data_IF_777613678440
#
_entry.id   IF_777613678440
#
_cell.length_a   1.000
_cell.length_b   1.000
_cell.length_c   1.000
_cell.angle_alpha   90.00
_cell.angle_beta   90.00
_cell.angle_gamma   90.00
#
_symmetry.space_group_name_H-M   'P 1'
#
loop_
_entity.id
_entity.type
_entity.pdbx_description
1 polymer ?
#
# COMPACT_ATOMS: atom_id res chain seq x y z
N UNK A 1 19.32 1.59 39.61
CA UNK A 1 17.85 1.45 39.70
C UNK A 1 17.11 3.08 38.70
N UNK A 2 16.70 2.63 37.83
CA UNK A 2 16.18 3.40 36.74
C UNK A 2 14.43 3.50 37.26
N UNK A 3 14.23 4.87 37.52
CA UNK A 3 12.68 5.60 37.47
C UNK A 3 12.20 5.42 36.29
N UNK A 4 10.91 4.54 36.05
CA UNK A 4 10.03 4.33 35.07
C UNK A 4 8.80 5.90 35.60
N UNK A 5 9.06 6.52 35.21
CA UNK A 5 7.78 7.63 34.83
C UNK A 5 7.02 7.04 33.48
N UNK A 6 5.67 6.57 34.53
CA UNK A 6 4.38 6.24 33.08
C UNK A 6 3.79 8.15 32.96
N UNK A 7 3.49 7.97 31.66
CA UNK A 7 2.74 9.21 31.61
C UNK A 7 1.08 8.86 31.84
N UNK A 8 1.06 9.85 32.82
CA UNK A 8 -0.55 10.56 33.35
C UNK A 8 -1.56 10.45 32.02
N UNK A 9 -2.40 9.33 32.30
CA UNK A 9 -3.79 9.43 31.59
C UNK A 9 -4.39 10.48 31.91
N UNK A 10 -4.68 11.98 31.35
CA UNK A 10 -5.49 13.10 31.43
C UNK A 10 -7.07 12.72 31.06
N UNK A 11 -7.72 12.12 31.80
CA UNK A 11 -8.98 11.86 31.56
C UNK A 11 -9.66 13.19 31.52
N UNK A 12 -10.21 13.40 30.35
CA UNK A 12 -11.35 14.30 29.79
C UNK A 12 -12.45 14.52 30.92
N UNK A 13 -13.22 15.44 31.15
CA UNK A 13 -14.00 16.03 31.83
C UNK A 13 -15.56 14.94 31.36
N UNK A 14 -16.34 14.09 32.22
CA UNK A 14 -17.56 13.84 31.17
C UNK A 14 -18.20 14.89 30.60
N UNK A 15 -19.05 15.97 30.60
CA UNK A 15 -19.18 15.94 29.97
C UNK A 15 -18.90 15.94 28.06
N UNK A 16 -17.59 16.42 28.10
CA UNK A 16 -16.78 16.50 27.02
C UNK A 16 -16.66 15.32 26.06
N UNK A 17 -17.32 14.04 26.81
CA UNK A 17 -17.07 12.47 26.46
C UNK A 17 -18.42 12.49 25.89
N UNK A 18 -19.13 13.09 25.84
CA UNK A 18 -20.50 12.39 25.65
C UNK A 18 -21.43 13.84 23.99
N UNK A 19 -20.49 14.62 24.28
CA UNK A 19 -20.60 15.51 22.78
C UNK A 19 -19.56 15.10 21.87
N UNK A 20 -18.55 14.75 22.13
CA UNK A 20 -17.59 14.20 21.83
C UNK A 20 -18.17 13.18 20.87
N UNK A 21 -18.77 11.90 21.91
CA UNK A 21 -19.70 11.09 21.10
C UNK A 21 -20.54 11.10 19.99
N UNK A 22 -21.95 12.08 20.65
CA UNK A 22 -22.84 12.32 19.46
C UNK A 22 -22.19 13.51 18.37
N UNK A 23 -20.90 13.88 18.42
CA UNK A 23 -20.43 14.19 17.44
C UNK A 23 -19.71 13.16 16.82
N UNK A 24 -18.72 11.91 16.87
CA UNK A 24 -18.56 11.03 15.95
C UNK A 24 -19.85 10.00 15.84
N UNK A 25 -20.65 9.78 16.04
CA UNK A 25 -22.48 9.74 15.69
C UNK A 25 -23.07 9.79 14.43
N UNK A 26 -22.74 11.78 14.38
CA UNK A 26 -23.26 12.44 13.34
C UNK A 26 -21.70 12.25 12.35
N UNK A 27 -21.10 12.24 12.35
CA UNK A 27 -19.79 12.18 11.09
C UNK A 27 -19.68 10.72 10.78
N UNK A 28 -20.42 9.97 11.44
CA UNK A 28 -20.78 8.43 10.99
C UNK A 28 -21.56 8.00 10.05
N UNK A 29 -22.58 8.91 10.29
CA UNK A 29 -24.00 8.94 9.62
C UNK A 29 -23.58 9.41 8.18
N UNK A 30 -22.79 11.17 8.50
CA UNK A 30 -22.40 11.88 7.27
C UNK A 30 -22.07 10.90 6.00
N UNK A 31 -20.91 10.20 6.98
CA UNK A 31 -20.19 9.64 5.81
C UNK A 31 -21.04 8.21 5.00
N UNK A 32 -21.86 7.69 5.77
CA UNK A 32 -22.82 6.71 5.59
C UNK A 32 -23.41 7.47 4.10
N UNK A 33 -23.73 8.47 4.62
CA UNK A 33 -24.72 9.21 3.50
C UNK A 33 -23.78 9.75 2.01
N UNK A 34 -22.48 10.30 2.16
CA UNK A 34 -21.67 10.17 0.92
C UNK A 34 -21.31 9.06 0.67
N UNK A 35 -21.29 7.44 1.04
CA UNK A 35 -21.00 6.73 0.07
C UNK A 35 -22.53 6.21 -0.57
N UNK A 36 -23.48 6.52 -0.38
CA UNK A 36 -24.60 5.80 -0.70
C UNK A 36 -25.64 7.53 -1.41
N UNK A 37 -25.10 8.33 -1.82
CA UNK A 37 -24.94 9.39 -2.89
C UNK A 37 -25.10 8.64 -4.03
N UNK A 38 -25.94 8.67 -4.96
CA UNK A 38 -26.18 8.96 -6.42
C UNK A 38 -25.68 9.97 -7.21
N UNK A 39 -24.49 10.46 -7.35
CA UNK A 39 -23.91 11.72 -8.26
C UNK A 39 -24.92 11.71 -9.61
N UNK A 40 -25.03 10.28 -10.35
CA UNK A 40 -25.75 10.77 -11.43
C UNK A 40 -27.31 10.83 -11.63
N UNK A 41 -27.93 11.24 -10.11
CA UNK A 41 -29.33 11.70 -10.33
C UNK A 41 -29.02 13.27 -10.27
N UNK A 42 -30.20 14.08 -10.74
CA UNK A 42 -30.67 14.80 -10.82
C UNK A 42 -31.47 15.65 -9.35
N UNK A 43 -30.92 16.68 -8.70
CA UNK A 43 -31.98 17.25 -7.19
C UNK A 43 -33.25 17.36 -7.56
N UNK A 44 -34.13 16.78 -6.95
CA UNK A 44 -35.61 16.77 -7.54
C UNK A 44 -36.34 18.03 -6.65
N UNK A 45 -35.58 18.37 -5.78
CA UNK A 45 -35.95 19.38 -4.68
C UNK A 45 -34.85 20.05 -4.40
N UNK A 46 -34.87 21.21 -3.79
CA UNK A 46 -33.93 21.66 -2.83
C UNK A 46 -33.63 21.10 -1.99
N UNK A 47 -34.29 20.50 -1.30
CA UNK A 47 -34.17 20.20 0.20
C UNK A 47 -33.32 18.84 0.08
N UNK A 48 -33.43 18.14 -0.91
CA UNK A 48 -32.49 16.89 -2.10
C UNK A 48 -31.69 17.46 -2.18
N UNK A 49 -31.25 18.66 -2.59
CA UNK A 49 -29.83 18.85 -2.61
C UNK A 49 -29.40 19.65 -1.44
N UNK A 50 -30.01 19.56 -0.57
CA UNK A 50 -29.25 20.33 0.86
C UNK A 50 -28.86 19.04 1.30
N UNK A 51 -29.74 17.92 1.58
CA UNK A 51 -29.76 16.60 2.06
C UNK A 51 -28.28 15.69 2.06
N UNK A 52 -28.46 15.58 -0.13
CA UNK A 52 -27.67 15.34 -0.15
C UNK A 52 -25.73 15.57 -0.82
N UNK A 53 -25.50 17.31 -0.51
CA UNK A 53 -24.42 17.77 -0.27
C UNK A 53 -24.30 18.56 1.21
N UNK A 54 -24.89 18.57 2.14
CA UNK A 54 -24.49 18.62 4.12
C UNK A 54 -23.16 18.12 3.95
N UNK A 55 -23.44 16.35 3.80
CA UNK A 55 -22.57 15.46 4.14
C UNK A 55 -21.32 15.68 3.62
N UNK A 56 -20.68 16.17 2.19
CA UNK A 56 -19.79 16.79 1.64
C UNK A 56 -18.91 17.59 2.20
N UNK A 57 -19.71 18.38 3.18
CA UNK A 57 -18.77 19.50 3.78
C UNK A 57 -17.76 19.27 4.61
N UNK A 58 -18.62 17.81 5.39
CA UNK A 58 -17.77 16.92 6.22
C UNK A 58 -15.76 16.75 5.08
N UNK A 59 -15.75 16.71 4.04
CA UNK A 59 -14.77 15.97 3.60
C UNK A 59 -14.07 17.71 2.73
N UNK A 60 -14.97 18.95 2.06
CA UNK A 60 -14.47 19.96 1.67
C UNK A 60 -13.30 20.46 2.48
N UNK A 61 -13.07 20.20 3.78
CA UNK A 61 -12.03 20.80 4.71
C UNK A 61 -10.74 19.75 4.53
N UNK A 62 -10.79 18.41 4.15
CA UNK A 62 -9.77 17.88 3.92
C UNK A 62 -8.72 18.02 3.55
N UNK A 63 -8.91 18.53 2.19
CA UNK A 63 -7.72 19.09 1.07
C UNK A 63 -6.99 20.13 2.09
N UNK A 64 -7.14 20.88 3.08
CA UNK A 64 -6.24 21.82 3.86
C UNK A 64 -5.87 23.29 2.65
N UNK A 65 -6.53 23.29 1.35
CA UNK A 65 -6.15 23.70 0.50
C UNK A 65 -6.58 25.65 0.59
N UNK A 66 -7.76 25.45 1.52
CA UNK A 66 -8.87 26.28 1.62
C UNK A 66 -9.29 27.22 2.86
N UNK A 67 -8.32 27.09 3.87
CA UNK A 67 -8.83 27.65 4.70
C UNK A 67 -8.81 29.21 4.42
N UNK A 68 -9.49 30.20 4.24
CA UNK A 68 -9.30 31.54 4.14
C UNK A 68 -8.78 32.20 5.08
N UNK A 69 -8.13 33.10 5.43
CA UNK A 69 -7.62 34.06 6.02
C UNK A 69 -7.97 34.74 6.93
N UNK A 70 -9.19 34.95 7.18
CA UNK A 70 -10.45 35.35 8.23
C UNK A 70 -10.50 34.04 9.05
N UNK A 71 -10.61 32.38 8.87
CA UNK A 71 -10.61 31.30 9.92
C UNK A 71 -9.39 31.22 10.22
N UNK A 72 -8.38 31.69 9.41
CA UNK A 72 -7.11 31.41 10.08
C UNK A 72 -6.50 32.28 11.22
N UNK A 73 -7.49 33.47 11.25
CA UNK A 73 -7.37 34.67 12.27
C UNK A 73 -8.65 34.26 13.14
N UNK A 74 -9.65 33.84 13.26
CA UNK A 74 -10.55 33.59 14.36
C UNK A 74 -9.82 32.23 15.24
N UNK A 75 -9.01 31.14 14.64
CA UNK A 75 -8.26 29.93 14.60
C UNK A 75 -7.16 30.62 16.01
N UNK A 76 -7.06 31.54 15.76
CA UNK A 76 -5.66 32.38 16.36
C UNK A 76 -6.14 33.34 17.54
N UNK A 77 -6.98 34.05 17.27
CA UNK A 77 -7.51 34.85 18.13
C UNK A 77 -8.74 34.16 19.07
N UNK A 78 -9.27 33.17 19.19
CA UNK A 78 -10.05 33.02 20.33
C UNK A 78 -9.21 31.54 20.67
N UNK A 79 -9.36 31.27 22.08
CA UNK A 79 -8.62 30.06 23.15
C UNK A 79 -9.29 28.87 22.40
N UNK A 80 -10.58 28.59 21.67
CA UNK A 80 -10.95 27.89 21.08
C UNK A 80 -10.76 26.48 20.37
N UNK A 81 -9.30 26.32 20.75
CA UNK A 81 -8.73 25.08 20.64
C UNK A 81 -9.48 23.70 21.60
N UNK A 82 -10.50 24.15 22.59
CA UNK A 82 -10.95 23.51 23.30
C UNK A 82 -12.11 22.02 22.96
N UNK A 83 -11.98 22.17 21.50
CA UNK A 83 -13.50 20.98 21.34
C UNK A 83 -12.44 20.50 19.72
N UNK A 84 -11.61 19.70 19.65
CA UNK A 84 -11.08 18.91 18.85
C UNK A 84 -12.37 19.19 17.33
N UNK A 85 -11.79 19.61 16.55
CA UNK A 85 -12.67 20.39 15.55
C UNK A 85 -13.19 19.11 14.78
N UNK A 86 -14.23 18.63 14.20
CA UNK A 86 -14.66 17.89 13.29
C UNK A 86 -13.47 17.37 12.27
N UNK A 87 -12.84 17.92 11.64
CA UNK A 87 -11.48 17.73 11.00
C UNK A 87 -10.52 17.19 11.79
N UNK A 88 -10.04 17.32 13.14
CA UNK A 88 -9.34 16.25 13.68
C UNK A 88 -9.73 14.94 14.33
N UNK A 89 -11.40 14.85 14.50
CA UNK A 89 -11.69 13.97 14.46
C UNK A 89 -12.00 12.76 13.28
N UNK A 90 -12.11 13.35 12.09
CA UNK A 90 -12.55 12.43 11.45
C UNK A 90 -10.72 11.57 10.77
N UNK A 91 -9.94 12.44 10.57
CA UNK A 91 -8.37 12.45 10.97
C UNK A 91 -8.06 11.06 11.64
N UNK A 92 -8.23 11.68 13.00
CA UNK A 92 -8.20 10.62 13.58
C UNK A 92 -8.62 9.28 13.68
N UNK A 93 -9.99 9.35 13.28
CA UNK A 93 -10.69 8.05 12.89
C UNK A 93 -10.19 7.23 11.60
N UNK A 94 -9.29 7.98 10.58
CA UNK A 94 -9.00 7.38 9.38
C UNK A 94 -7.77 7.15 9.76
N UNK A 95 -6.81 7.69 10.59
CA UNK A 95 -5.68 6.79 10.83
C UNK A 95 -5.79 5.81 12.02
N UNK A 96 -6.90 6.19 12.70
CA UNK A 96 -7.01 4.72 13.85
C UNK A 96 -7.45 3.51 12.78
N UNK A 97 -8.58 4.12 11.61
CA UNK A 97 -8.47 2.68 10.97
C UNK A 97 -7.69 2.43 10.42
N UNK A 98 -6.34 2.77 9.89
CA UNK A 98 -5.63 2.90 9.06
C UNK A 98 -4.60 1.82 9.74
N UNK A 99 -4.03 2.23 11.40
CA UNK A 99 -3.57 1.34 12.16
C UNK A 99 -3.95 0.22 12.36
N UNK A 100 -5.39 -0.01 12.12
CA UNK A 100 -6.07 -1.18 12.28
C UNK A 100 -6.00 -2.22 11.32
N UNK A 101 -5.87 -1.69 10.17
CA UNK A 101 -5.97 -2.61 8.87
C UNK A 101 -4.71 -3.06 8.81
N UNK A 102 -3.44 -1.85 9.03
CA UNK A 102 -2.19 -2.48 9.16
C UNK A 102 -1.83 -3.57 9.98
N UNK A 103 -2.20 -3.92 11.08
CA UNK A 103 -2.24 -4.28 12.28
C UNK A 103 -2.71 -6.24 11.43
N UNK A 104 -4.03 -5.60 10.71
CA UNK A 104 -4.76 -7.15 10.34
C UNK A 104 -3.75 -7.71 9.04
N UNK A 105 -3.26 -6.76 8.69
CA UNK A 105 -1.89 -7.13 7.16
C UNK A 105 -0.99 -8.05 7.53
N UNK A 106 -0.89 -7.58 8.73
CA UNK A 106 0.86 -7.82 9.56
C UNK A 106 0.36 -9.51 10.19
N UNK A 107 -0.92 -9.85 10.55
CA UNK A 107 -1.41 -11.15 11.46
C UNK A 107 -1.50 -11.85 10.14
N UNK A 108 -2.22 -11.52 8.92
CA UNK A 108 -2.02 -12.46 7.65
C UNK A 108 -0.95 -12.94 7.17
N UNK A 109 0.17 -12.00 7.03
CA UNK A 109 1.33 -12.12 6.80
C UNK A 109 2.23 -12.86 7.68
N UNK A 110 2.06 -12.94 8.56
CA UNK A 110 2.69 -13.72 10.03
C UNK A 110 1.85 -15.55 9.96
N UNK A 111 0.43 -14.98 9.72
CA UNK A 111 -0.21 -16.67 9.45
C UNK A 111 0.05 -17.15 8.18
N UNK A 112 0.45 -16.46 6.85
CA UNK A 112 0.70 -16.59 5.30
C UNK A 112 2.19 -17.02 5.92
N UNK A 113 3.42 -17.13 6.67
CA UNK A 113 4.57 -17.17 6.68
C UNK A 113 4.78 -18.47 7.58
N UNK A 114 3.65 -18.86 8.47
CA UNK A 114 3.50 -19.74 9.11
C UNK A 114 2.48 -21.00 8.05
N UNK A 115 2.31 -21.03 7.48
CA UNK A 115 1.93 -21.78 6.51
C UNK A 115 2.53 -22.06 5.57
N UNK A 116 3.24 -21.24 5.04
CA UNK A 116 4.79 -21.18 4.18
C UNK A 116 5.84 -22.36 4.51
N UNK A 117 6.35 -22.34 5.89
CA UNK A 117 7.17 -22.84 6.93
C UNK A 117 6.82 -24.77 7.09
N UNK A 118 5.42 -24.65 7.56
CA UNK A 118 4.38 -25.79 7.65
C UNK A 118 4.45 -26.67 6.56
N UNK A 119 4.18 -25.62 5.41
CA UNK A 119 4.19 -26.08 3.54
C UNK A 119 5.32 -27.17 3.43
N UNK A 120 6.34 -26.13 3.42
CA UNK A 120 8.02 -26.55 3.16
C UNK A 120 8.70 -27.71 4.22
N UNK A 121 8.39 -27.19 5.64
CA UNK A 121 8.28 -28.87 6.50
C UNK A 121 8.12 -29.87 6.36
N UNK A 122 6.94 -29.87 5.18
CA UNK A 122 6.48 -31.02 5.00
C UNK A 122 6.33 -31.49 3.82
N UNK A 123 6.72 -31.11 2.89
CA UNK A 123 7.08 -31.48 1.27
C UNK A 123 8.42 -31.12 0.90
N UNK A 124 8.61 -32.28 1.21
CA UNK A 124 10.29 -32.39 0.88
C UNK A 124 10.78 -32.22 -0.62
N UNK A 125 9.60 -32.16 -1.43
CA UNK A 125 9.41 -32.03 -2.56
C UNK A 125 8.75 -31.00 -3.66
N UNK A 126 8.48 -30.12 -4.59
CA UNK A 126 7.68 -29.36 -5.19
C UNK A 126 6.41 -30.01 -5.25
N UNK A 127 5.43 -29.38 -5.35
CA UNK A 127 3.79 -29.53 -5.61
C UNK A 127 4.42 -30.28 -7.51
N UNK A 128 3.49 -30.88 -8.39
CA UNK A 128 3.37 -31.10 -9.54
C UNK A 128 3.18 -29.85 -10.03
N UNK A 129 2.89 -28.55 -9.90
CA UNK A 129 2.91 -27.33 -10.59
C UNK A 129 3.77 -26.69 -10.23
N UNK A 130 4.82 -26.51 -9.48
CA UNK A 130 5.69 -25.85 -8.95
C UNK A 130 6.63 -27.09 -9.92
N UNK A 131 6.41 -28.10 -10.32
CA UNK A 131 7.67 -29.05 -11.13
C UNK A 131 7.37 -28.67 -12.36
N UNK A 132 6.48 -28.45 -12.83
CA UNK A 132 5.79 -28.19 -13.91
C UNK A 132 6.35 -26.80 -14.37
N UNK A 133 6.16 -25.87 -13.54
CA UNK A 133 7.02 -24.48 -13.62
C UNK A 133 8.18 -24.39 -13.94
N UNK A 134 8.98 -25.10 -12.66
CA UNK A 134 10.69 -25.52 -12.82
C UNK A 134 10.88 -25.77 -14.25
N UNK A 135 10.31 -26.82 -14.60
CA UNK A 135 10.57 -27.55 -15.99
C UNK A 135 10.15 -26.40 -17.25
N UNK A 136 9.41 -25.90 -17.02
CA UNK A 136 8.73 -24.49 -18.14
C UNK A 136 10.49 -23.76 -17.91
N UNK A 137 10.37 -22.95 -16.68
CA UNK A 137 11.53 -22.17 -16.72
C UNK A 137 13.12 -22.73 -17.34
N UNK A 138 13.65 -24.10 -16.84
CA UNK A 138 14.44 -24.56 -17.55
C UNK A 138 14.50 -24.99 -19.25
N UNK A 139 13.30 -25.31 -19.72
CA UNK A 139 13.08 -25.56 -20.88
C UNK A 139 13.51 -23.89 -21.75
N UNK A 140 13.02 -22.58 -20.94
CA UNK A 140 13.55 -21.60 -22.04
C UNK A 140 15.02 -21.15 -21.38
N UNK A 141 15.48 -21.35 -20.77
CA UNK A 141 16.99 -21.15 -19.86
C UNK A 141 18.05 -22.12 -20.96
N UNK A 142 17.41 -23.12 -21.31
CA UNK A 142 17.71 -24.21 -22.23
C UNK A 142 17.80 -23.90 -23.76
N UNK A 143 16.82 -22.90 -24.46
CA UNK A 143 16.56 -22.60 -25.38
C UNK A 143 17.41 -21.30 -25.58
N UNK A 144 17.50 -20.39 -24.81
CA UNK A 144 18.00 -19.41 -25.13
C UNK A 144 19.60 -19.59 -24.67
N UNK A 145 20.17 -20.72 -24.63
CA UNK A 145 21.51 -21.36 -24.59
C UNK A 145 22.09 -21.85 -25.50
N UNK A 146 20.79 -22.78 -26.25
CA UNK A 146 21.08 -23.07 -27.59
C UNK A 146 20.82 -21.92 -28.96
N UNK A 147 20.45 -20.76 -28.47
CA UNK A 147 20.06 -19.84 -29.68
C UNK A 147 21.45 -18.94 -29.33
N UNK A 148 22.29 -18.91 -28.47
CA UNK A 148 23.60 -18.25 -27.89
C UNK A 148 24.70 -19.22 -28.52
N UNK A 149 24.58 -20.22 -28.37
CA UNK A 149 25.38 -20.92 -28.95
C UNK A 149 25.47 -21.32 -30.50
N UNK A 150 24.03 -21.58 -30.89
CA UNK A 150 23.85 -21.36 -32.70
C UNK A 150 24.33 -19.96 -33.30
N UNK A 151 24.33 -18.26 -32.43
CA UNK A 151 24.60 -17.48 -32.76
C UNK A 151 26.23 -17.09 -32.71
N UNK A 152 26.92 -17.72 -32.24
CA UNK A 152 28.41 -17.78 -32.00
C UNK A 152 28.77 -18.54 -33.27
N UNK A 153 28.79 -17.62 -34.01
CA UNK A 153 29.99 -17.68 -34.91
C UNK A 153 30.76 -18.72 -35.37
N UNK A 154 30.89 -20.11 -36.25
CA UNK A 154 31.84 -20.69 -36.35
C UNK A 154 32.94 -20.17 -36.96
N UNK A 155 33.82 -19.52 -36.12
CA UNK A 155 35.35 -19.39 -36.47
C UNK A 155 35.69 -20.51 -37.02
N UNK A 156 35.58 -21.00 -38.29
CA UNK A 156 36.27 -21.91 -39.01
C UNK A 156 37.72 -22.12 -38.38
N UNK A 157 38.39 -23.13 -38.52
CA UNK A 157 39.89 -23.16 -37.95
C UNK A 157 40.04 -23.02 -40.01
N UNK A 158 41.08 -21.74 -39.95
CA UNK A 158 42.12 -21.86 -40.78
C UNK A 158 43.10 -22.29 -40.85
N UNK A 159 43.07 -23.74 -41.00
CA UNK A 159 44.40 -24.52 -40.78
C UNK A 159 45.00 -24.24 -41.95
N UNK A 160 45.90 -23.03 -41.61
CA UNK A 160 47.10 -22.88 -42.95
C UNK A 160 47.92 -24.22 -43.00
N UNK A 161 47.71 -24.62 -43.90
CA UNK A 161 48.67 -25.67 -44.09
C UNK A 161 49.54 -24.94 -44.34
N UNK A 162 50.78 -24.95 -43.81
CA UNK A 162 52.05 -24.37 -44.41
C UNK A 162 53.14 -25.44 -45.16
N UNK A 163 53.29 -25.44 -46.64
CA UNK A 163 53.98 -26.24 -47.28
C UNK A 163 55.67 -25.69 -47.05
N UNK A 164 56.32 -26.41 -46.67
CA UNK A 164 57.56 -26.11 -46.39
C UNK A 164 58.40 -27.12 -47.74
N UNK A 165 58.74 -26.50 -47.93
CA UNK A 165 60.01 -27.52 -49.49
C UNK A 165 61.03 -27.87 -48.77
N UNK A 166 61.58 -28.79 -49.73
CA UNK A 166 62.52 -30.20 -49.20
C UNK A 166 64.03 -29.47 -49.67
N UNK A 167 64.94 -28.67 -48.70
CA UNK A 167 66.04 -28.43 -48.67
C UNK A 167 67.08 -29.33 -49.29
N UNK A 168 67.21 -29.02 -50.71
CA UNK A 168 68.53 -30.15 -51.19
C UNK A 168 69.64 -29.45 -50.64
N UNK A 169 70.37 -31.02 -50.29
CA UNK A 169 71.64 -30.33 -49.12
C UNK A 169 72.57 -31.35 -49.16
N UNK A 170 73.38 -30.90 -50.21
CA UNK A 170 75.13 -31.54 -50.18
C UNK A 170 75.41 -33.03 -50.55
N UNK A 171 75.90 -33.32 -51.94
CA UNK A 171 77.40 -33.70 -52.23
C UNK A 171 78.41 -32.96 -51.24
#
# INVERSE_FOLDING_TARGET
MAATSQPAKKQLPEPESKAHKRALDLLTEDCKRICTSSLNKPFQTLQDAVDHLLPFHVLSDVAGYDVDAEEAEAAAEEGARLLCNRRDMAAELVNRRAVELCGRVEDLRQRLVKLEDRYRTRHTRPLPEEELFIAQVLKEVAERTLEAERAKPTALSSDSESDEEPGDGRK
#
